data_IF_034944388055
#
_entry.id   IF_034944388055
#
_cell.length_a   1.000
_cell.length_b   1.000
_cell.length_c   1.000
_cell.angle_alpha   90.00
_cell.angle_beta   90.00
_cell.angle_gamma   90.00
#
_symmetry.space_group_name_H-M   'P 1'
#
loop_
_entity.id
_entity.type
_entity.pdbx_description
1 polymer ?
#
# COMPACT_ATOMS: atom_id res chain seq x y z
N UNK A 1 0.41 -7.37 -4.56
CA UNK A 1 1.37 -8.05 -3.41
C UNK A 1 0.53 -9.39 -4.10
N UNK A 2 0.94 -10.43 -4.04
CA UNK A 2 0.16 -11.84 -4.13
C UNK A 2 1.23 -13.11 -4.78
N UNK A 3 0.88 -14.32 -4.49
CA UNK A 3 1.32 -15.02 -5.64
C UNK A 3 0.47 -14.95 -6.93
N UNK A 4 1.17 -15.66 -8.21
CA UNK A 4 1.48 -15.49 -9.37
C UNK A 4 1.47 -16.61 -10.00
N UNK A 5 0.48 -17.58 -10.83
CA UNK A 5 0.94 -18.50 -11.71
C UNK A 5 2.31 -18.77 -12.75
N UNK A 6 2.72 -19.55 -13.28
CA UNK A 6 3.57 -19.32 -14.43
C UNK A 6 3.50 -18.66 -15.34
N UNK A 7 2.87 -18.06 -16.01
CA UNK A 7 2.29 -17.25 -16.78
C UNK A 7 2.15 -15.67 -16.35
N UNK A 8 2.14 -15.81 -14.73
CA UNK A 8 2.49 -14.40 -14.33
C UNK A 8 1.25 -13.85 -13.96
N UNK A 9 -0.22 -14.15 -13.75
CA UNK A 9 -0.97 -13.54 -12.98
C UNK A 9 -1.19 -14.22 -11.87
N UNK A 10 -2.24 -13.38 -11.75
CA UNK A 10 -2.35 -13.04 -9.89
C UNK A 10 -3.58 -14.17 -9.40
N UNK A 11 -3.03 -14.92 -8.61
CA UNK A 11 -4.10 -16.14 -8.51
C UNK A 11 -4.96 -15.98 -6.99
N UNK A 12 -4.39 -14.58 -6.51
CA UNK A 12 -4.68 -14.51 -5.08
C UNK A 12 -4.25 -15.94 -3.95
N UNK A 13 -5.14 -15.92 -2.91
CA UNK A 13 -4.50 -16.83 -1.74
C UNK A 13 -5.33 -16.94 -0.55
N UNK A 14 -5.55 -17.80 -0.11
CA UNK A 14 -6.22 -18.52 1.07
C UNK A 14 -5.89 -17.89 2.58
N UNK A 15 -5.15 -16.90 2.48
CA UNK A 15 -4.79 -16.15 4.32
C UNK A 15 -4.10 -15.08 3.49
N UNK A 16 -3.95 -13.69 4.18
CA UNK A 16 -3.67 -12.24 3.75
C UNK A 16 -3.71 -11.66 4.84
N UNK A 17 -2.52 -10.53 5.54
CA UNK A 17 -2.41 -9.80 6.48
C UNK A 17 -1.33 -8.61 5.88
N UNK A 18 -2.18 -7.67 6.53
CA UNK A 18 -1.38 -6.29 6.14
C UNK A 18 -1.55 -5.09 7.35
N UNK A 19 -0.49 -4.66 7.26
CA UNK A 19 -0.28 -3.27 8.41
C UNK A 19 0.13 -2.26 7.84
N UNK A 20 -1.10 -1.56 7.89
CA UNK A 20 -0.13 0.54 7.72
C UNK A 20 0.10 1.34 8.88
N UNK A 21 1.17 2.16 8.79
CA UNK A 21 1.12 2.98 10.21
C UNK A 21 1.24 4.28 9.11
N UNK A 22 0.63 5.35 9.28
CA UNK A 22 0.23 6.39 8.89
C UNK A 22 0.82 7.54 9.74
N UNK A 23 1.66 8.61 9.78
CA UNK A 23 1.90 10.04 10.40
C UNK A 23 1.64 10.84 9.53
N UNK A 24 0.52 11.88 10.05
CA UNK A 24 0.42 13.03 9.43
C UNK A 24 0.39 14.35 9.83
N UNK A 25 0.65 15.37 9.92
CA UNK A 25 0.71 16.59 9.99
C UNK A 25 0.46 17.83 9.04
N UNK A 26 -0.72 18.77 9.67
CA UNK A 26 -0.77 19.97 9.01
C UNK A 26 -0.26 20.86 8.73
N UNK A 27 -0.54 21.36 6.92
CA UNK A 27 0.01 22.56 6.53
C UNK A 27 -0.58 23.29 6.64
N UNK A 28 -1.74 23.52 6.19
CA UNK A 28 -2.69 24.27 6.43
C UNK A 28 -4.04 23.58 6.64
N UNK A 29 -4.89 24.54 7.07
CA UNK A 29 -6.13 24.12 7.17
C UNK A 29 -6.80 22.86 6.37
N UNK A 30 -6.75 23.17 5.22
CA UNK A 30 -7.21 21.83 4.28
C UNK A 30 -6.29 21.36 3.57
N UNK A 31 -5.23 21.21 3.92
CA UNK A 31 -3.75 20.18 3.63
C UNK A 31 -2.85 19.62 4.54
N UNK A 32 -3.19 18.62 4.71
CA UNK A 32 -2.29 18.09 5.54
C UNK A 32 -0.85 16.97 4.54
N UNK A 33 0.22 16.89 5.16
CA UNK A 33 1.33 15.97 4.67
C UNK A 33 1.09 14.70 6.05
N UNK A 34 1.20 13.43 5.29
CA UNK A 34 1.43 12.36 4.94
C UNK A 34 2.89 11.47 4.72
N UNK A 35 3.60 10.49 6.11
CA UNK A 35 4.19 10.00 5.64
C UNK A 35 3.55 8.50 5.64
N UNK A 36 3.65 7.26 5.46
CA UNK A 36 3.43 6.09 5.78
C UNK A 36 4.46 5.07 5.51
N UNK A 37 3.76 3.68 5.99
CA UNK A 37 5.04 2.43 5.90
C UNK A 37 3.83 1.56 5.99
N UNK A 38 3.83 0.31 4.79
CA UNK A 38 2.99 -0.53 4.37
C UNK A 38 3.84 -2.05 4.51
N UNK A 39 3.10 -2.74 4.92
CA UNK A 39 3.76 -4.24 5.05
C UNK A 39 2.62 -4.98 4.41
N UNK A 40 2.52 -6.21 4.17
CA UNK A 40 1.54 -7.05 3.74
C UNK A 40 2.43 -8.15 3.11
N UNK A 41 1.25 -9.45 3.33
CA UNK A 41 1.63 -10.77 2.20
C UNK A 41 0.24 -11.16 2.00
N UNK A 42 -0.20 -12.11 0.76
CA UNK A 42 -0.90 -13.25 0.57
C UNK A 42 -0.04 -14.27 0.18
N UNK A 43 -0.64 -15.21 0.72
CA UNK A 43 -0.37 -16.55 0.78
C UNK A 43 -1.61 -17.46 0.27
N UNK A 44 -1.01 -18.98 -0.02
CA UNK A 44 -1.71 -19.54 -0.99
C UNK A 44 -2.67 -20.92 -0.06
N UNK A 45 -1.96 -21.21 0.66
CA UNK A 45 -2.01 -21.54 2.00
C UNK A 45 -3.29 -21.59 2.89
N UNK A 46 -4.05 -22.07 3.35
CA UNK A 46 -5.36 -21.93 4.78
C UNK A 46 -4.01 -22.00 5.45
N UNK A 47 -4.59 -20.84 6.64
CA UNK A 47 -4.06 -20.69 7.78
C UNK A 47 -2.56 -20.10 7.98
N UNK A 48 -2.01 -19.77 6.65
CA UNK A 48 -0.82 -19.86 6.57
C UNK A 48 -0.47 -18.48 6.84
N UNK A 49 0.17 -17.95 7.90
CA UNK A 49 0.66 -16.76 8.44
C UNK A 49 1.97 -16.30 8.17
N UNK A 50 2.74 -17.55 7.44
CA UNK A 50 4.49 -17.03 7.02
C UNK A 50 4.58 -15.97 6.61
N UNK A 51 5.06 -15.45 7.10
CA UNK A 51 5.90 -13.56 6.83
C UNK A 51 6.95 -14.07 5.50
N UNK A 52 7.56 -14.95 5.19
CA UNK A 52 8.80 -15.01 4.14
C UNK A 52 8.56 -14.06 3.16
N UNK A 53 7.47 -14.27 2.29
CA UNK A 53 7.33 -13.19 0.88
C UNK A 53 6.50 -11.85 1.50
N UNK A 54 6.93 -11.58 2.74
CA UNK A 54 6.02 -9.90 2.77
C UNK A 54 6.87 -9.15 1.68
N UNK A 55 5.71 -7.91 1.44
CA UNK A 55 6.06 -6.55 0.40
C UNK A 55 5.95 -5.59 1.87
N UNK A 56 6.75 -4.89 1.34
CA UNK A 56 6.73 -3.36 2.20
C UNK A 56 6.97 -2.37 1.72
N UNK A 57 6.18 -1.00 1.49
CA UNK A 57 7.17 -0.02 1.02
C UNK A 57 6.84 1.72 1.97
N UNK A 58 7.38 2.32 1.56
CA UNK A 58 7.51 3.68 2.57
C UNK A 58 7.28 4.71 1.65
N UNK A 59 6.39 5.91 2.07
CA UNK A 59 5.90 6.56 1.00
C UNK A 59 5.41 7.70 1.73
N UNK A 60 5.54 9.01 0.92
CA UNK A 60 4.81 10.23 1.36
C UNK A 60 3.38 10.44 0.99
N UNK A 61 2.70 11.69 1.02
CA UNK A 61 1.28 11.38 0.44
C UNK A 61 0.92 12.99 1.19
N UNK A 62 -0.25 13.69 0.39
CA UNK A 62 -0.94 15.04 0.63
C UNK A 62 -2.40 14.27 0.82
N UNK A 63 -2.41 14.64 2.02
CA UNK A 63 -4.37 14.77 2.25
C UNK A 63 -5.07 16.00 2.21
N UNK A 64 -5.74 16.12 1.13
CA UNK A 64 -6.29 17.49 0.67
C UNK A 64 -8.13 17.63 1.06
N UNK A 65 -8.51 18.26 1.79
CA UNK A 65 -9.81 18.72 2.46
C UNK A 65 -10.37 19.53 1.83
N UNK A 66 -11.43 19.50 0.35
CA UNK A 66 -11.86 20.23 -0.78
C UNK A 66 -13.27 20.31 -0.39
N UNK A 67 -14.06 21.23 -0.45
CA UNK A 67 -15.77 21.58 -0.52
C UNK A 67 -16.30 20.54 -0.96
N UNK A 68 -15.86 19.82 -1.95
CA UNK A 68 -15.78 18.73 -2.86
C UNK A 68 -15.46 17.08 -2.28
N UNK A 69 -14.94 16.93 -1.47
CA UNK A 69 -14.10 15.58 -0.73
C UNK A 69 -13.08 15.96 -0.62
N UNK A 70 -12.51 14.99 0.41
CA UNK A 70 -11.05 14.17 0.44
C UNK A 70 -10.58 14.00 -0.64
N UNK A 71 -9.67 14.03 -0.74
CA UNK A 71 -8.25 13.88 -2.18
C UNK A 71 -7.07 13.40 -1.32
N UNK A 72 -6.64 12.02 -1.37
CA UNK A 72 -4.89 11.78 -1.02
C UNK A 72 -3.86 11.21 -2.64
N UNK A 73 -3.52 11.68 -1.97
CA UNK A 73 -1.90 11.81 -3.45
C UNK A 73 -1.04 11.08 -2.55
N UNK A 74 -0.65 10.14 -3.10
CA UNK A 74 0.76 9.33 -1.96
C UNK A 74 1.66 8.74 -3.32
N UNK A 75 2.68 8.81 -2.65
CA UNK A 75 3.71 8.78 -3.29
C UNK A 75 4.72 7.72 -3.15
N UNK A 76 4.47 5.82 -2.87
CA UNK A 76 5.25 4.95 -2.22
C UNK A 76 6.43 4.27 -3.27
N UNK A 77 7.13 4.00 -2.08
CA UNK A 77 8.60 3.25 -2.76
C UNK A 77 8.82 2.19 -1.98
N UNK A 78 8.73 1.10 -2.83
CA UNK A 78 8.92 -0.48 -2.42
C UNK A 78 10.63 -0.30 -1.88
N UNK A 79 10.47 -0.91 -0.44
CA UNK A 79 11.45 -1.09 0.66
C UNK A 79 12.05 -2.55 0.15
N UNK A 80 10.64 -3.43 0.05
CA UNK A 80 10.84 -4.96 -0.24
C UNK A 80 9.87 -5.55 -0.87
N UNK A 81 10.26 -6.31 -1.93
CA UNK A 81 9.20 -7.06 -2.67
C UNK A 81 10.04 -8.09 -2.80
N UNK A 82 8.73 -9.34 -2.71
CA UNK A 82 9.41 -10.70 -3.29
C UNK A 82 9.54 -10.56 -4.84
N UNK A 83 9.87 -12.30 -5.18
CA UNK A 83 10.19 -12.21 -6.24
C UNK A 83 8.95 -12.31 -7.62
N UNK A 84 7.69 -11.89 -7.50
CA UNK A 84 6.39 -11.53 -8.23
C UNK A 84 6.10 -9.86 -8.46
N UNK A 85 6.61 -9.36 -7.26
CA UNK A 85 6.03 -7.97 -7.37
C UNK A 85 7.78 -7.02 -7.14
N UNK A 86 8.34 -7.14 -7.85
CA UNK A 86 9.70 -6.75 -8.23
C UNK A 86 9.72 -5.37 -9.13
N UNK A 87 9.05 -4.65 -8.55
CA UNK A 87 9.21 -2.94 -8.91
C UNK A 87 9.96 -2.15 -8.40
N UNK A 88 11.49 -1.75 -8.43
CA UNK A 88 12.27 -0.83 -7.85
C UNK A 88 11.79 0.49 -7.67
N UNK A 89 10.83 1.17 -8.70
CA UNK A 89 10.66 2.46 -8.80
C UNK A 89 9.29 2.47 -7.95
N UNK A 90 9.01 3.43 -7.25
CA UNK A 90 8.33 4.02 -6.64
C UNK A 90 6.69 3.96 -7.58
N UNK A 91 5.97 4.42 -7.02
CA UNK A 91 4.35 4.25 -7.26
C UNK A 91 3.75 5.63 -6.94
N UNK A 92 3.10 6.74 -7.70
CA UNK A 92 2.07 7.40 -7.47
C UNK A 92 0.33 7.07 -7.54
N UNK A 93 0.24 7.22 -6.31
CA UNK A 93 -1.53 6.52 -6.43
C UNK A 93 -2.60 8.23 -6.03
N UNK A 94 -3.65 8.21 -6.37
CA UNK A 94 -4.61 8.72 -5.91
C UNK A 94 -6.00 8.01 -5.42
N UNK A 95 -6.62 8.84 -4.77
CA UNK A 95 -7.77 9.09 -4.27
C UNK A 95 -9.09 9.69 -4.21
N UNK A 96 -9.67 9.45 -4.27
CA UNK A 96 -11.41 10.38 -4.19
C UNK A 96 -12.29 10.15 -3.66
N UNK A 97 -12.82 10.76 -1.95
CA UNK A 97 -13.91 10.20 -1.54
C UNK A 97 -13.61 9.36 -0.05
N UNK A 98 -14.25 9.22 0.88
CA UNK A 98 -14.09 8.90 2.36
C UNK A 98 -13.76 7.20 1.84
N UNK A 99 -12.36 6.81 2.40
CA UNK A 99 -12.00 5.29 2.71
C UNK A 99 -13.30 4.60 4.04
N UNK A 100 -13.62 3.83 3.52
CA UNK A 100 -14.64 2.93 4.46
C UNK A 100 -13.88 1.39 5.10
#
# INVERSE_FOLDING_TARGET
VGPKDAEGDDIGGNSMARLTVEYTVPIIERVRAAVFYDVGFVNLGSWNFGTSNYNADFGFGLRLNLPIGPIRLDYGIPTKSDKFNGSSSGRFQFSVGYQF
#
